data_IF_564604065450
#
_entry.id   IF_564604065450
#
_cell.length_a   1.000
_cell.length_b   1.000
_cell.length_c   1.000
_cell.angle_alpha   90.00
_cell.angle_beta   90.00
_cell.angle_gamma   90.00
#
_symmetry.space_group_name_H-M   'P 1'
#
loop_
_entity.id
_entity.type
_entity.pdbx_description
1 polymer ?
2 non-polymer ?
3 water ?
#
# COMPACT_ATOMS: atom_id res chain seq x y z
N UNK A 9 -7.20 -21.34 22.92
CA UNK A 9 -8.09 -20.23 22.59
C UNK A 9 -7.53 -18.93 23.17
N UNK A 10 -7.02 -18.05 22.31
CA UNK A 10 -6.46 -16.79 22.78
C UNK A 10 -7.52 -15.84 23.32
N UNK A 11 -7.05 -14.88 24.13
CA UNK A 11 -7.86 -13.74 24.51
C UNK A 11 -8.10 -12.86 23.28
N UNK A 12 -9.12 -11.99 23.31
CA UNK A 12 -9.45 -11.19 22.12
C UNK A 12 -8.32 -10.26 21.73
N UNK A 13 -7.86 -10.38 20.49
CA UNK A 13 -6.77 -9.55 20.00
C UNK A 13 -7.21 -8.11 19.82
N UNK A 14 -6.30 -7.17 20.08
CA UNK A 14 -6.57 -5.74 19.96
C UNK A 14 -6.05 -5.23 18.64
N UNK A 15 -6.91 -4.52 17.89
CA UNK A 15 -6.55 -3.83 16.66
C UNK A 15 -6.64 -2.32 16.90
N UNK A 16 -5.64 -1.60 16.41
CA UNK A 16 -5.68 -0.13 16.37
C UNK A 16 -6.09 0.26 14.96
N UNK A 17 -7.34 0.68 14.79
CA UNK A 17 -7.94 0.92 13.48
C UNK A 17 -7.73 2.36 13.00
N UNK A 18 -7.33 2.52 11.74
CA UNK A 18 -7.12 3.83 11.14
C UNK A 18 -8.04 4.04 9.94
N UNK A 19 -8.70 5.19 9.91
CA UNK A 19 -9.64 5.55 8.84
C UNK A 19 -8.85 6.03 7.64
N UNK A 20 -9.06 5.39 6.50
CA UNK A 20 -8.25 5.69 5.33
C UNK A 20 -8.51 7.12 4.87
N UNK A 21 -7.42 7.90 4.79
CA UNK A 21 -7.50 9.24 4.26
C UNK A 21 -7.75 10.30 5.30
N UNK A 22 -7.94 9.91 6.56
CA UNK A 22 -8.22 10.83 7.66
C UNK A 22 -6.90 11.05 8.40
N UNK A 23 -6.13 12.05 7.94
CA UNK A 23 -4.80 12.28 8.47
C UNK A 23 -4.79 12.68 9.93
N UNK A 24 -5.93 13.05 10.49
CA UNK A 24 -6.00 13.41 11.91
C UNK A 24 -6.47 12.26 12.78
N UNK A 25 -6.84 11.12 12.19
CA UNK A 25 -7.25 9.96 12.97
C UNK A 25 -6.09 9.48 13.84
N UNK A 26 -6.27 9.52 15.16
CA UNK A 26 -5.25 9.05 16.07
C UNK A 26 -5.39 7.56 16.39
N UNK A 27 -6.29 6.85 15.73
CA UNK A 27 -6.46 5.43 15.97
C UNK A 27 -7.59 5.07 16.92
N UNK A 28 -8.37 4.06 16.55
CA UNK A 28 -9.50 3.58 17.33
C UNK A 28 -9.25 2.15 17.79
N UNK A 29 -9.15 1.89 19.09
CA UNK A 29 -8.92 0.51 19.54
C UNK A 29 -10.17 -0.35 19.38
N UNK A 30 -9.95 -1.58 18.93
CA UNK A 30 -11.04 -2.51 18.63
C UNK A 30 -10.60 -3.92 19.02
N UNK A 31 -11.43 -4.60 19.80
CA UNK A 31 -11.12 -5.95 20.27
C UNK A 31 -11.85 -6.98 19.42
N UNK A 32 -11.08 -7.91 18.84
CA UNK A 32 -11.64 -8.97 18.00
C UNK A 32 -12.12 -10.09 18.92
N UNK A 33 -13.43 -10.14 19.18
CA UNK A 33 -13.96 -11.20 20.02
C UNK A 33 -13.81 -12.55 19.30
N UNK A 34 -13.68 -13.64 20.07
CA UNK A 34 -13.30 -14.92 19.45
C UNK A 34 -14.36 -15.56 18.56
N UNK A 35 -15.60 -15.06 18.59
CA UNK A 35 -16.65 -15.69 17.79
C UNK A 35 -16.58 -15.32 16.32
N UNK A 36 -15.92 -14.21 15.98
CA UNK A 36 -15.89 -13.68 14.61
C UNK A 36 -15.12 -14.66 13.73
N UNK A 37 -15.80 -15.29 12.77
CA UNK A 37 -15.22 -16.37 11.99
C UNK A 37 -14.96 -16.03 10.53
N UNK A 38 -15.63 -15.03 9.95
CA UNK A 38 -15.38 -14.64 8.57
C UNK A 38 -14.98 -13.18 8.50
N UNK A 39 -14.29 -12.84 7.40
CA UNK A 39 -13.84 -11.45 7.23
C UNK A 39 -15.01 -10.49 7.16
N UNK A 40 -16.07 -10.85 6.42
CA UNK A 40 -17.20 -9.93 6.28
C UNK A 40 -17.85 -9.66 7.62
N UNK A 41 -17.91 -10.68 8.48
CA UNK A 41 -18.39 -10.46 9.85
C UNK A 41 -17.52 -9.43 10.57
N UNK A 42 -16.21 -9.52 10.40
CA UNK A 42 -15.30 -8.56 11.04
C UNK A 42 -15.47 -7.16 10.44
N UNK A 43 -15.51 -7.07 9.11
CA UNK A 43 -15.72 -5.77 8.45
C UNK A 43 -16.99 -5.09 8.96
N UNK A 44 -18.04 -5.88 9.17
CA UNK A 44 -19.30 -5.31 9.65
C UNK A 44 -19.13 -4.69 11.03
N UNK A 45 -18.49 -5.42 11.95
CA UNK A 45 -18.31 -4.89 13.30
C UNK A 45 -17.39 -3.68 13.32
N UNK A 46 -16.36 -3.68 12.47
CA UNK A 46 -15.45 -2.54 12.37
C UNK A 46 -16.17 -1.34 11.80
N UNK A 47 -16.94 -1.54 10.73
CA UNK A 47 -17.73 -0.45 10.15
C UNK A 47 -18.58 0.23 11.21
N UNK A 48 -19.23 -0.56 12.07
CA UNK A 48 -20.07 0.02 13.12
C UNK A 48 -19.27 0.98 14.00
N UNK A 49 -18.00 0.65 14.28
CA UNK A 49 -17.23 1.44 15.23
C UNK A 49 -16.71 2.73 14.63
N UNK A 50 -16.04 2.67 13.48
CA UNK A 50 -15.35 3.83 12.94
C UNK A 50 -16.15 4.57 11.87
N UNK A 51 -17.23 3.95 11.33
CA UNK A 51 -18.12 4.50 10.30
C UNK A 51 -17.39 5.33 9.26
N UNK A 52 -16.63 4.70 8.36
CA UNK A 52 -15.91 5.47 7.34
C UNK A 52 -16.86 6.29 6.48
N UNK A 53 -16.43 7.52 6.17
CA UNK A 53 -17.25 8.41 5.35
C UNK A 53 -17.35 7.96 3.90
N UNK A 54 -16.66 6.87 3.53
CA UNK A 54 -16.72 6.34 2.17
C UNK A 54 -17.49 5.03 2.08
N UNK A 55 -18.13 4.59 3.15
CA UNK A 55 -18.92 3.39 3.10
C UNK A 55 -18.35 2.30 4.00
N UNK A 56 -19.02 1.15 4.04
CA UNK A 56 -18.58 0.09 4.93
C UNK A 56 -17.18 -0.41 4.58
N UNK A 57 -16.49 -0.90 5.59
CA UNK A 57 -15.14 -1.41 5.38
C UNK A 57 -15.18 -2.63 4.47
N UNK A 58 -14.27 -2.67 3.49
CA UNK A 58 -14.10 -3.85 2.66
C UNK A 58 -12.68 -4.38 2.64
N UNK A 59 -11.69 -3.56 2.97
CA UNK A 59 -10.30 -3.98 2.97
C UNK A 59 -9.62 -3.48 4.23
N UNK A 60 -8.73 -4.29 4.76
CA UNK A 60 -7.90 -3.93 5.90
C UNK A 60 -6.45 -4.27 5.54
N UNK A 61 -5.56 -3.29 5.72
CA UNK A 61 -4.14 -3.40 5.44
C UNK A 61 -3.37 -3.37 6.75
N UNK A 62 -2.31 -4.19 6.85
CA UNK A 62 -1.35 -3.97 7.91
C UNK A 62 -0.39 -2.86 7.50
N UNK A 63 0.54 -2.50 8.39
CA UNK A 63 1.49 -1.41 8.14
C UNK A 63 2.49 -1.71 7.04
N UNK A 64 2.60 -2.95 6.57
CA UNK A 64 3.35 -3.22 5.36
C UNK A 64 2.46 -3.29 4.14
N UNK A 65 1.24 -2.78 4.26
CA UNK A 65 0.26 -2.73 3.18
C UNK A 65 -0.08 -4.11 2.63
N UNK A 66 0.06 -5.14 3.46
CA UNK A 66 -0.47 -6.45 3.09
C UNK A 66 -1.95 -6.49 3.46
N UNK A 67 -2.76 -6.98 2.52
CA UNK A 67 -4.20 -7.12 2.76
C UNK A 67 -4.43 -8.29 3.70
N UNK A 68 -5.27 -8.09 4.70
CA UNK A 68 -5.62 -9.18 5.60
C UNK A 68 -6.66 -10.05 4.90
N UNK A 69 -6.37 -11.34 4.78
CA UNK A 69 -7.28 -12.25 4.10
C UNK A 69 -7.94 -13.24 5.03
N UNK A 70 -7.40 -13.43 6.24
CA UNK A 70 -7.97 -14.36 7.18
C UNK A 70 -7.77 -13.80 8.59
N UNK A 71 -8.72 -14.14 9.48
CA UNK A 71 -8.68 -13.61 10.85
C UNK A 71 -7.42 -14.05 11.58
N UNK A 72 -6.95 -15.26 11.32
CA UNK A 72 -5.77 -15.76 12.04
C UNK A 72 -4.55 -14.89 11.83
N UNK A 73 -4.57 -14.02 10.82
CA UNK A 73 -3.42 -13.16 10.55
C UNK A 73 -3.37 -11.92 11.44
N UNK A 74 -4.45 -11.60 12.17
CA UNK A 74 -4.47 -10.39 12.98
C UNK A 74 -3.53 -10.53 14.17
N UNK A 75 -2.77 -9.46 14.43
CA UNK A 75 -1.74 -9.45 15.48
C UNK A 75 -2.20 -8.54 16.62
N UNK A 76 -2.17 -9.07 17.84
CA UNK A 76 -2.59 -8.29 19.01
C UNK A 76 -1.73 -7.04 19.14
N UNK A 77 -2.38 -5.88 19.23
CA UNK A 77 -1.67 -4.63 19.34
C UNK A 77 -1.20 -4.02 18.03
N UNK A 78 -1.44 -4.66 16.89
CA UNK A 78 -0.97 -4.12 15.62
C UNK A 78 -1.93 -3.03 15.12
N UNK A 79 -1.46 -2.23 14.17
CA UNK A 79 -2.23 -1.14 13.59
C UNK A 79 -2.69 -1.50 12.19
N UNK A 80 -3.90 -1.06 11.82
CA UNK A 80 -4.54 -1.49 10.60
C UNK A 80 -5.27 -0.33 9.93
N UNK A 81 -5.11 -0.25 8.63
CA UNK A 81 -5.71 0.77 7.80
C UNK A 81 -6.97 0.19 7.15
N UNK A 82 -8.13 0.81 7.40
CA UNK A 82 -9.40 0.28 6.92
C UNK A 82 -9.89 1.11 5.74
N UNK A 83 -10.18 0.44 4.62
CA UNK A 83 -10.71 1.13 3.45
C UNK A 83 -12.07 0.54 3.08
N UNK A 84 -12.81 1.30 2.28
CA UNK A 84 -14.10 0.85 1.77
C UNK A 84 -13.99 0.21 0.40
N UNK A 85 -12.82 -0.28 0.04
CA UNK A 85 -12.56 -0.80 -1.29
C UNK A 85 -11.65 0.06 -2.13
N UNK A 86 -11.34 1.28 -1.67
CA UNK A 86 -10.38 2.12 -2.36
C UNK A 86 -8.96 1.71 -1.95
N UNK A 87 -7.95 2.15 -2.68
CA UNK A 87 -6.58 1.89 -2.26
C UNK A 87 -6.22 2.75 -1.07
N UNK A 88 -5.04 2.55 -0.47
CA UNK A 88 -4.66 3.45 0.62
C UNK A 88 -4.56 4.89 0.15
N UNK A 89 -4.84 5.80 1.07
CA UNK A 89 -4.65 7.23 0.86
C UNK A 89 -3.19 7.52 0.53
N UNK A 90 -2.95 8.72 -0.01
CA UNK A 90 -1.60 9.20 -0.28
C UNK A 90 -0.72 9.12 0.97
N UNK A 91 0.58 8.91 0.74
CA UNK A 91 1.54 8.67 1.81
C UNK A 91 1.50 9.75 2.89
N UNK A 92 1.42 11.02 2.50
CA UNK A 92 1.44 12.10 3.47
C UNK A 92 0.19 12.14 4.33
N UNK A 93 -0.83 11.34 4.03
CA UNK A 93 -1.97 11.22 4.91
C UNK A 93 -1.84 10.07 5.90
N UNK A 94 -0.74 9.32 5.84
CA UNK A 94 -0.61 8.05 6.53
C UNK A 94 0.39 8.11 7.70
N UNK A 95 0.83 9.31 8.08
CA UNK A 95 1.90 9.42 9.07
C UNK A 95 1.52 8.76 10.39
N UNK A 96 0.28 8.97 10.84
CA UNK A 96 -0.14 8.39 12.12
C UNK A 96 -0.32 6.89 12.02
N UNK A 97 -0.95 6.40 10.95
CA UNK A 97 -1.04 4.95 10.72
C UNK A 97 0.33 4.29 10.65
N UNK A 98 1.33 4.97 10.11
CA UNK A 98 2.60 4.32 9.84
C UNK A 98 3.62 4.48 10.96
N UNK A 99 3.34 5.32 11.94
CA UNK A 99 4.29 5.54 13.02
C UNK A 99 4.36 4.32 13.94
N UNK A 100 5.55 4.07 14.48
CA UNK A 100 5.71 2.97 15.41
C UNK A 100 5.34 3.45 16.81
N UNK B 10 -3.61 -8.49 -25.92
CA UNK B 10 -3.18 -8.48 -24.52
C UNK B 10 -1.74 -8.02 -24.36
N UNK B 11 -1.45 -6.80 -24.80
CA UNK B 11 -0.08 -6.29 -24.75
C UNK B 11 0.36 -6.10 -23.31
N UNK B 12 1.61 -6.40 -22.98
CA UNK B 12 2.09 -6.18 -21.60
C UNK B 12 2.03 -4.71 -21.24
N UNK B 13 1.74 -4.45 -19.96
CA UNK B 13 1.62 -3.07 -19.49
C UNK B 13 2.99 -2.45 -19.27
N UNK B 14 3.20 -1.28 -19.84
CA UNK B 14 4.43 -0.54 -19.66
C UNK B 14 4.38 0.31 -18.39
N UNK B 15 5.36 0.12 -17.51
CA UNK B 15 5.57 0.98 -16.36
C UNK B 15 6.87 1.74 -16.56
N UNK B 16 6.83 3.05 -16.35
CA UNK B 16 8.05 3.85 -16.31
C UNK B 16 8.50 3.95 -14.84
N UNK B 17 9.61 3.28 -14.51
CA UNK B 17 10.06 3.12 -13.14
C UNK B 17 11.15 4.12 -12.77
N UNK B 18 11.05 4.67 -11.57
CA UNK B 18 11.94 5.70 -11.06
C UNK B 18 12.52 5.24 -9.74
N UNK B 19 13.84 5.42 -9.58
CA UNK B 19 14.48 5.07 -8.31
C UNK B 19 14.24 6.18 -7.30
N UNK B 20 14.02 5.78 -6.05
CA UNK B 20 13.72 6.74 -4.98
C UNK B 20 14.96 7.54 -4.66
N UNK B 21 14.93 8.84 -4.93
CA UNK B 21 16.01 9.72 -4.55
C UNK B 21 17.15 9.82 -5.55
N UNK B 22 17.15 9.01 -6.59
CA UNK B 22 18.05 9.21 -7.73
C UNK B 22 17.52 10.41 -8.51
N UNK B 23 17.90 11.60 -8.06
CA UNK B 23 17.31 12.83 -8.58
C UNK B 23 17.45 12.97 -10.09
N UNK B 24 18.47 12.36 -10.68
CA UNK B 24 18.70 12.50 -12.12
C UNK B 24 18.35 11.23 -12.89
N UNK B 25 17.68 10.28 -12.25
CA UNK B 25 17.16 9.11 -12.94
C UNK B 25 16.13 9.52 -13.99
N UNK B 26 16.38 9.18 -15.25
CA UNK B 26 15.43 9.48 -16.31
C UNK B 26 14.28 8.50 -16.38
N UNK B 27 14.35 7.38 -15.68
CA UNK B 27 13.25 6.44 -15.70
C UNK B 27 13.56 5.20 -16.53
N UNK B 28 13.09 4.06 -16.06
CA UNK B 28 13.37 2.77 -16.69
C UNK B 28 12.07 2.14 -17.17
N UNK B 29 11.93 1.83 -18.46
CA UNK B 29 10.77 1.06 -18.92
C UNK B 29 10.78 -0.35 -18.35
N UNK B 30 9.62 -0.80 -17.89
CA UNK B 30 9.47 -2.16 -17.40
C UNK B 30 8.11 -2.69 -17.84
N UNK B 31 8.11 -3.84 -18.50
CA UNK B 31 6.90 -4.42 -19.06
C UNK B 31 6.41 -5.57 -18.18
N UNK B 32 5.21 -5.42 -17.64
CA UNK B 32 4.60 -6.44 -16.79
C UNK B 32 4.06 -7.55 -17.67
N UNK B 33 4.63 -8.75 -17.56
CA UNK B 33 4.18 -9.91 -18.32
C UNK B 33 2.99 -10.59 -17.63
N UNK B 34 2.21 -11.37 -18.37
CA UNK B 34 0.92 -11.86 -17.83
C UNK B 34 1.06 -12.89 -16.72
N UNK B 35 2.21 -13.56 -16.57
CA UNK B 35 2.33 -14.57 -15.53
C UNK B 35 2.49 -13.97 -14.14
N UNK B 36 3.01 -12.74 -14.06
CA UNK B 36 3.20 -12.07 -12.77
C UNK B 36 1.85 -11.94 -12.09
N UNK B 37 1.67 -12.66 -10.98
CA UNK B 37 0.37 -12.80 -10.36
C UNK B 37 0.30 -12.23 -8.96
N UNK B 38 1.42 -11.73 -8.43
CA UNK B 38 1.45 -11.16 -7.09
C UNK B 38 2.30 -9.91 -7.12
N UNK B 39 2.02 -9.00 -6.17
CA UNK B 39 2.91 -7.86 -5.99
C UNK B 39 4.32 -8.33 -5.66
N UNK B 40 4.46 -9.36 -4.81
CA UNK B 40 5.78 -9.84 -4.43
C UNK B 40 6.56 -10.29 -5.65
N UNK B 41 5.91 -10.99 -6.57
CA UNK B 41 6.60 -11.40 -7.79
C UNK B 41 7.04 -10.19 -8.59
N UNK B 42 6.17 -9.18 -8.68
CA UNK B 42 6.50 -7.95 -9.41
C UNK B 42 7.72 -7.26 -8.80
N UNK B 43 7.76 -7.13 -7.46
CA UNK B 43 8.92 -6.58 -6.80
C UNK B 43 10.19 -7.32 -7.21
N UNK B 44 10.10 -8.65 -7.23
CA UNK B 44 11.28 -9.46 -7.57
C UNK B 44 11.74 -9.16 -8.99
N UNK B 45 10.80 -9.06 -9.92
CA UNK B 45 11.18 -8.82 -11.31
C UNK B 45 11.71 -7.39 -11.49
N UNK B 46 11.06 -6.42 -10.85
CA UNK B 46 11.51 -5.04 -10.92
C UNK B 46 12.91 -4.91 -10.31
N UNK B 47 13.12 -5.51 -9.14
CA UNK B 47 14.44 -5.50 -8.52
C UNK B 47 15.52 -5.94 -9.50
N UNK B 48 15.25 -6.97 -10.31
CA UNK B 48 16.27 -7.42 -11.24
C UNK B 48 16.62 -6.35 -12.27
N UNK B 49 15.64 -5.52 -12.63
CA UNK B 49 15.83 -4.53 -13.69
C UNK B 49 16.49 -3.24 -13.19
N UNK B 50 16.17 -2.76 -12.00
CA UNK B 50 16.71 -1.48 -11.53
C UNK B 50 17.67 -1.59 -10.33
N UNK B 51 17.69 -2.74 -9.59
CA UNK B 51 18.50 -2.96 -8.37
C UNK B 51 18.81 -1.68 -7.59
N UNK B 52 17.87 -1.13 -6.84
CA UNK B 52 18.12 0.13 -6.13
C UNK B 52 19.30 0.00 -5.16
N UNK B 53 20.00 1.12 -4.97
CA UNK B 53 21.15 1.13 -4.08
C UNK B 53 20.79 0.64 -2.69
N UNK B 54 19.63 1.05 -2.18
CA UNK B 54 19.25 0.73 -0.81
C UNK B 54 18.72 -0.68 -0.63
N UNK B 55 18.70 -1.50 -1.68
CA UNK B 55 18.26 -2.87 -1.56
C UNK B 55 17.08 -3.15 -2.45
N UNK B 56 16.50 -4.35 -2.31
CA UNK B 56 15.45 -4.77 -3.24
C UNK B 56 14.21 -3.90 -3.15
N UNK B 57 13.48 -3.83 -4.26
CA UNK B 57 12.24 -3.09 -4.25
C UNK B 57 11.25 -3.76 -3.32
N UNK B 58 10.65 -2.96 -2.45
CA UNK B 58 9.65 -3.42 -1.50
C UNK B 58 8.32 -2.70 -1.65
N UNK B 59 8.30 -1.56 -2.32
CA UNK B 59 7.08 -0.76 -2.39
C UNK B 59 7.11 0.05 -3.68
N UNK B 60 5.93 0.23 -4.28
CA UNK B 60 5.76 0.98 -5.52
C UNK B 60 4.65 2.01 -5.27
N UNK B 61 4.91 3.26 -5.65
CA UNK B 61 3.98 4.37 -5.45
C UNK B 61 3.56 4.94 -6.81
N UNK B 62 2.29 5.35 -6.95
CA UNK B 62 1.97 6.16 -8.13
C UNK B 62 2.38 7.60 -7.87
N UNK B 63 2.10 8.48 -8.84
CA UNK B 63 2.51 9.87 -8.77
C UNK B 63 1.76 10.66 -7.69
N UNK B 64 0.61 10.18 -7.22
CA UNK B 64 -0.03 10.73 -6.03
C UNK B 64 0.57 10.20 -4.72
N UNK B 65 1.63 9.39 -4.79
CA UNK B 65 2.22 8.69 -3.64
C UNK B 65 1.19 7.80 -2.94
N UNK B 66 0.30 7.20 -3.74
CA UNK B 66 -0.51 6.09 -3.30
C UNK B 66 0.26 4.79 -3.56
N UNK B 67 0.38 3.96 -2.52
CA UNK B 67 0.99 2.64 -2.63
C UNK B 67 0.19 1.77 -3.56
N UNK B 68 0.87 1.11 -4.50
CA UNK B 68 0.22 0.13 -5.34
C UNK B 68 0.07 -1.16 -4.54
N UNK B 69 -1.15 -1.69 -4.46
CA UNK B 69 -1.40 -2.86 -3.64
C UNK B 69 -1.93 -4.04 -4.44
N UNK B 70 -2.14 -3.88 -5.73
CA UNK B 70 -2.69 -4.95 -6.55
C UNK B 70 -2.27 -4.73 -7.99
N UNK B 71 -1.93 -5.83 -8.68
CA UNK B 71 -1.48 -5.74 -10.06
C UNK B 71 -2.54 -5.09 -10.95
N UNK B 72 -3.82 -5.30 -10.64
CA UNK B 72 -4.89 -4.73 -11.45
C UNK B 72 -4.93 -3.21 -11.40
N UNK B 73 -4.19 -2.57 -10.48
CA UNK B 73 -4.19 -1.11 -10.39
C UNK B 73 -3.09 -0.45 -11.20
N UNK B 74 -2.22 -1.21 -11.84
CA UNK B 74 -1.15 -0.64 -12.64
C UNK B 74 -1.72 -0.20 -13.99
N UNK B 75 -1.41 1.03 -14.39
CA UNK B 75 -1.94 1.61 -15.62
C UNK B 75 -0.83 1.63 -16.67
N UNK B 76 -1.11 1.07 -17.84
CA UNK B 76 -0.15 1.05 -18.94
C UNK B 76 0.35 2.44 -19.29
N UNK B 77 1.67 2.59 -19.35
CA UNK B 77 2.29 3.85 -19.69
C UNK B 77 2.47 4.79 -18.53
N UNK B 78 1.94 4.45 -17.36
CA UNK B 78 2.04 5.34 -16.20
C UNK B 78 3.40 5.24 -15.51
N UNK B 79 3.66 6.18 -14.62
CA UNK B 79 4.95 6.35 -13.97
C UNK B 79 4.84 5.96 -12.50
N UNK B 80 5.86 5.25 -12.01
CA UNK B 80 5.81 4.65 -10.68
C UNK B 80 7.15 4.82 -9.98
N UNK B 81 7.10 5.09 -8.67
CA UNK B 81 8.29 5.25 -7.83
C UNK B 81 8.52 3.97 -7.04
N UNK B 82 9.72 3.40 -7.15
CA UNK B 82 10.09 2.20 -6.41
C UNK B 82 10.97 2.60 -5.23
N UNK B 83 10.66 2.06 -4.05
CA UNK B 83 11.48 2.21 -2.87
C UNK B 83 11.85 0.83 -2.33
N UNK B 84 12.83 0.85 -1.44
CA UNK B 84 13.30 -0.37 -0.78
C UNK B 84 12.72 -0.49 0.62
N UNK B 85 11.58 0.15 0.85
CA UNK B 85 10.96 0.22 2.15
C UNK B 85 11.14 1.55 2.85
N UNK B 86 12.07 2.36 2.40
CA UNK B 86 12.24 3.68 2.97
C UNK B 86 11.15 4.62 2.45
N UNK B 87 10.89 5.72 3.16
CA UNK B 87 9.85 6.63 2.71
C UNK B 87 10.22 7.22 1.35
N UNK B 88 9.24 7.62 0.57
CA UNK B 88 9.53 8.39 -0.64
C UNK B 88 10.38 9.59 -0.31
N UNK B 89 11.28 9.93 -1.23
CA UNK B 89 12.11 11.11 -1.08
C UNK B 89 11.26 12.38 -1.18
N UNK B 90 11.88 13.52 -0.86
CA UNK B 90 11.20 14.80 -0.92
C UNK B 90 10.80 15.15 -2.35
N UNK B 91 9.69 15.91 -2.47
CA UNK B 91 9.24 16.36 -3.78
C UNK B 91 10.37 17.00 -4.57
N UNK B 92 11.19 17.79 -3.88
CA UNK B 92 12.32 18.49 -4.49
C UNK B 92 13.30 17.52 -5.15
N UNK B 93 13.34 16.28 -4.70
CA UNK B 93 14.21 15.28 -5.31
C UNK B 93 13.51 14.42 -6.35
N UNK B 94 12.22 14.65 -6.63
CA UNK B 94 11.45 13.76 -7.48
C UNK B 94 10.79 14.49 -8.65
N UNK B 95 11.39 15.60 -9.11
CA UNK B 95 10.78 16.38 -10.19
C UNK B 95 10.63 15.53 -11.45
N UNK B 96 11.63 14.69 -11.74
CA UNK B 96 11.57 13.84 -12.93
C UNK B 96 10.45 12.82 -12.83
N UNK B 97 10.29 12.20 -11.67
CA UNK B 97 9.22 11.22 -11.49
C UNK B 97 7.85 11.89 -11.54
N UNK B 98 7.74 13.11 -11.01
CA UNK B 98 6.45 13.76 -10.87
C UNK B 98 6.01 14.55 -12.11
N UNK B 99 6.86 14.66 -13.12
CA UNK B 99 6.43 15.41 -14.30
C UNK B 99 5.45 14.58 -15.12
N UNK B 100 4.67 15.28 -15.95
CA UNK B 100 3.76 14.58 -16.86
C UNK B 100 4.52 13.78 -17.91
N UNK B 101 5.80 14.06 -18.11
CA UNK B 101 6.55 13.55 -19.25
C UNK B 101 7.57 12.51 -18.83
N UNK B 102 8.05 11.78 -19.84
CA UNK B 102 9.19 10.88 -19.73
C UNK B 102 10.24 11.34 -20.75
N UNK B 103 11.42 11.73 -20.27
CA UNK B 103 12.52 12.07 -21.15
C UNK B 103 13.66 11.07 -20.94
#
# INVERSE_FOLDING_TARGET
MAHHHHHHIPAPRLMWLYRNGDKHDDGTPFFVRPYIKSMESLYQQITKEITPIAGPVRRIFDQNFRVITDLDDIVDGAKYLCTSGEPPAAYDRLEKFLSEWVIQ
MAHHHHHHIPAPRLMWLYRNGDKHDDGTPFFVRPYIKSMESLYQQITKEITPIAGPVRRIFDQNFRVITDLDDIVDGAKYLCTSGEPPAAYDRLEKFLSEWVIQ
#
